data_IF_003049857593
#
_entry.id   IF_003049857593
#
_cell.length_a   1.000
_cell.length_b   1.000
_cell.length_c   1.000
_cell.angle_alpha   90.00
_cell.angle_beta   90.00
_cell.angle_gamma   90.00
#
_symmetry.space_group_name_H-M   'P 1'
#
loop_
_entity.id
_entity.type
_entity.pdbx_description
1 polymer ?
#
# COMPACT_ATOMS: atom_id res chain seq x y z
N UNK A 1 76.62 70.23 -70.24
CA UNK A 1 75.89 68.44 -70.28
C UNK A 1 76.84 67.66 -69.12
N UNK A 2 77.80 68.55 -69.04
CA UNK A 2 78.47 67.46 -68.08
C UNK A 2 77.81 67.07 -66.56
N UNK A 3 76.94 68.58 -65.92
CA UNK A 3 75.93 68.47 -64.87
C UNK A 3 74.99 67.58 -64.39
N UNK A 4 74.45 67.53 -65.77
CA UNK A 4 73.29 66.46 -65.92
C UNK A 4 74.06 65.00 -65.91
N UNK A 5 74.83 64.54 -66.69
CA UNK A 5 75.58 62.76 -66.12
C UNK A 5 75.84 62.87 -65.01
N UNK A 6 76.53 64.06 -64.12
CA UNK A 6 76.65 63.83 -62.81
C UNK A 6 75.84 63.55 -61.45
N UNK A 7 74.84 64.42 -62.01
CA UNK A 7 73.65 64.51 -61.20
C UNK A 7 73.06 62.84 -61.21
N UNK A 8 72.77 62.12 -62.90
CA UNK A 8 72.56 61.03 -63.38
C UNK A 8 72.76 59.95 -62.21
N UNK A 9 74.38 59.86 -62.66
CA UNK A 9 75.39 58.95 -62.06
C UNK A 9 75.06 58.44 -60.20
N UNK A 10 75.12 59.87 -59.84
CA UNK A 10 74.45 60.52 -58.03
C UNK A 10 73.56 59.87 -58.05
N UNK A 11 72.13 59.82 -58.63
CA UNK A 11 70.95 59.37 -58.19
C UNK A 11 71.26 57.81 -58.31
N UNK A 12 71.41 57.10 -59.72
CA UNK A 12 71.87 55.90 -59.77
C UNK A 12 72.33 55.15 -58.51
N UNK A 13 73.56 55.87 -57.85
CA UNK A 13 74.52 55.34 -57.03
C UNK A 13 73.64 55.13 -56.12
N UNK A 14 72.59 56.26 -55.64
CA UNK A 14 71.91 56.35 -54.33
C UNK A 14 70.95 55.36 -54.71
N UNK A 15 70.24 55.13 -55.38
CA UNK A 15 68.76 54.37 -55.70
C UNK A 15 69.48 52.66 -55.56
N UNK A 16 70.66 52.09 -55.67
CA UNK A 16 71.45 51.14 -55.77
C UNK A 16 71.69 51.13 -54.63
N UNK A 17 71.96 52.15 -53.73
CA UNK A 17 72.11 51.78 -52.47
C UNK A 17 71.20 51.68 -51.07
N UNK A 18 69.77 52.28 -51.83
CA UNK A 18 68.86 52.12 -50.80
C UNK A 18 68.17 50.80 -51.38
N UNK A 19 68.48 50.53 -52.44
CA UNK A 19 67.50 48.59 -52.78
C UNK A 19 68.65 48.08 -52.32
N UNK A 20 69.77 47.92 -51.80
CA UNK A 20 70.74 46.68 -51.29
C UNK A 20 70.45 46.89 -49.50
N UNK A 21 70.21 48.30 -49.60
CA UNK A 21 69.90 48.81 -47.78
C UNK A 21 68.53 47.65 -47.19
N UNK A 22 67.60 48.22 -48.41
CA UNK A 22 65.90 47.58 -48.15
C UNK A 22 66.33 45.83 -48.27
N UNK A 23 67.06 45.30 -49.38
CA UNK A 23 66.84 43.33 -49.30
C UNK A 23 67.91 43.52 -48.16
N UNK A 24 68.42 44.01 -47.66
CA UNK A 24 69.47 43.59 -46.06
C UNK A 24 68.52 43.85 -45.07
N UNK A 25 67.79 44.75 -45.26
CA UNK A 25 67.02 44.84 -44.21
C UNK A 25 65.69 43.79 -43.99
N UNK A 26 64.97 43.76 -45.51
CA UNK A 26 63.98 42.87 -45.54
C UNK A 26 64.71 40.88 -45.32
N UNK A 27 66.02 40.59 -45.58
CA UNK A 27 66.74 39.16 -45.30
C UNK A 27 66.68 39.02 -44.04
N UNK A 28 67.48 40.49 -42.72
CA UNK A 28 67.23 40.36 -41.61
C UNK A 28 65.59 40.27 -40.90
N UNK A 29 64.71 40.45 -41.51
CA UNK A 29 63.61 40.58 -40.74
C UNK A 29 63.39 38.96 -40.76
N UNK A 30 63.24 38.53 -42.14
CA UNK A 30 63.03 37.20 -42.47
C UNK A 30 63.45 36.13 -41.64
N UNK A 31 65.08 36.30 -41.26
CA UNK A 31 65.54 35.39 -40.83
C UNK A 31 64.96 35.61 -39.08
N UNK A 32 64.83 36.82 -38.69
CA UNK A 32 64.47 36.82 -37.20
C UNK A 32 62.79 36.36 -36.83
N UNK A 33 62.08 36.66 -38.05
CA UNK A 33 61.01 35.78 -38.08
C UNK A 33 60.97 34.20 -38.31
N UNK A 34 61.96 33.82 -38.83
CA UNK A 34 62.12 32.54 -38.60
C UNK A 34 62.62 31.67 -37.20
N UNK A 35 63.27 32.60 -36.73
CA UNK A 35 64.02 32.39 -35.35
C UNK A 35 63.12 32.40 -34.13
N UNK A 36 62.07 33.35 -34.28
CA UNK A 36 61.37 33.73 -33.41
C UNK A 36 59.68 32.70 -33.95
N UNK A 37 59.68 31.76 -35.32
CA UNK A 37 59.02 31.17 -35.22
C UNK A 37 59.60 29.25 -35.14
N UNK A 38 60.45 29.32 -35.04
CA UNK A 38 61.30 28.42 -34.53
C UNK A 38 61.14 27.97 -33.13
N UNK A 39 61.68 28.95 -32.40
CA UNK A 39 61.57 29.45 -30.76
C UNK A 39 59.89 29.59 -30.23
N UNK A 40 58.84 29.73 -31.11
CA UNK A 40 57.71 29.32 -30.73
C UNK A 40 57.20 28.08 -30.86
N UNK A 41 57.65 27.04 -32.17
CA UNK A 41 57.19 26.33 -32.05
C UNK A 41 57.85 25.13 -30.97
N UNK A 42 58.98 25.43 -30.35
CA UNK A 42 59.69 24.19 -29.40
C UNK A 42 59.17 24.81 -28.38
N UNK A 43 58.56 25.92 -27.79
CA UNK A 43 58.07 26.09 -26.61
C UNK A 43 56.59 25.55 -26.53
N UNK A 44 55.58 25.58 -27.54
CA UNK A 44 54.74 25.10 -27.93
C UNK A 44 54.48 23.51 -27.75
N UNK A 45 55.49 22.88 -28.02
CA UNK A 45 55.88 21.64 -27.70
C UNK A 45 56.10 21.30 -25.93
N UNK A 46 56.76 22.12 -25.29
CA UNK A 46 56.86 21.98 -23.93
C UNK A 46 55.68 21.96 -23.41
N UNK A 47 55.24 23.29 -23.47
CA UNK A 47 53.96 23.41 -23.47
C UNK A 47 52.98 22.19 -23.36
N UNK A 48 52.31 21.77 -24.45
CA UNK A 48 51.48 20.71 -24.76
C UNK A 48 51.78 19.43 -23.61
N UNK A 49 52.56 18.92 -23.26
CA UNK A 49 52.92 17.89 -22.42
C UNK A 49 52.57 18.19 -21.00
N UNK A 50 53.05 19.58 -20.57
CA UNK A 50 52.27 20.57 -19.38
C UNK A 50 51.01 20.69 -19.42
N UNK A 51 50.33 20.79 -20.19
CA UNK A 51 48.95 21.03 -20.50
C UNK A 51 48.38 19.53 -20.33
N UNK A 52 48.44 18.65 -20.84
CA UNK A 52 47.52 17.30 -20.97
C UNK A 52 47.76 16.95 -19.56
N UNK A 53 49.11 16.66 -18.55
CA UNK A 53 49.64 16.38 -17.44
C UNK A 53 48.55 17.84 -16.42
N UNK A 54 47.95 18.74 -16.58
CA UNK A 54 47.30 19.44 -16.10
C UNK A 54 46.00 19.41 -16.27
N UNK A 55 45.51 18.91 -17.34
CA UNK A 55 44.06 18.74 -18.06
C UNK A 55 43.50 16.91 -17.21
N UNK A 56 44.49 16.09 -17.41
CA UNK A 56 44.38 14.64 -17.10
C UNK A 56 44.55 14.71 -15.31
N UNK A 57 45.08 15.69 -14.55
CA UNK A 57 44.91 15.95 -12.85
C UNK A 57 43.71 16.86 -12.57
N UNK A 58 43.23 17.72 -13.24
CA UNK A 58 41.96 18.40 -13.40
C UNK A 58 40.59 17.58 -14.01
N UNK A 59 40.65 16.55 -14.91
CA UNK A 59 39.70 15.62 -14.72
C UNK A 59 39.54 14.57 -13.61
N UNK A 60 40.93 14.05 -13.67
CA UNK A 60 40.50 13.02 -12.22
C UNK A 60 40.07 13.36 -10.60
N UNK A 61 40.62 14.87 -10.60
CA UNK A 61 40.11 15.81 -8.96
C UNK A 61 38.42 15.91 -9.04
N UNK A 62 38.08 16.61 -10.72
CA UNK A 62 36.91 16.26 -11.15
C UNK A 62 36.32 15.38 -10.68
N UNK A 63 36.53 14.31 -11.29
CA UNK A 63 35.53 12.81 -11.06
C UNK A 63 35.52 12.01 -9.37
N UNK A 64 36.60 12.60 -9.34
CA UNK A 64 36.75 11.95 -7.40
C UNK A 64 35.71 12.88 -6.82
N UNK A 65 35.73 14.85 -6.72
CA UNK A 65 34.87 15.17 -5.64
C UNK A 65 34.04 14.75 -6.92
N UNK A 66 33.38 14.48 -7.98
CA UNK A 66 31.85 13.93 -8.25
C UNK A 66 31.45 12.80 -8.10
N UNK A 67 32.39 11.90 -7.64
CA UNK A 67 32.18 10.26 -6.97
C UNK A 67 31.68 10.88 -5.60
N UNK A 68 32.44 11.27 -4.99
CA UNK A 68 32.27 11.61 -3.57
C UNK A 68 31.04 12.60 -2.85
N UNK A 69 30.77 13.09 -4.16
CA UNK A 69 29.39 14.35 -3.66
C UNK A 69 28.40 12.92 -4.25
N UNK A 70 28.69 12.03 -5.08
CA UNK A 70 27.49 10.98 -5.56
C UNK A 70 27.00 10.04 -4.67
N UNK A 71 28.32 9.50 -3.92
CA UNK A 71 28.43 9.06 -2.45
C UNK A 71 27.75 9.61 -1.29
N UNK A 72 27.73 10.81 -0.92
CA UNK A 72 27.34 11.35 0.08
C UNK A 72 25.98 11.80 -0.34
N UNK A 73 25.54 11.57 -1.45
CA UNK A 73 23.74 11.53 -1.67
C UNK A 73 23.34 10.48 -1.73
N UNK A 74 23.94 9.30 -2.08
CA UNK A 74 23.73 7.75 -1.65
C UNK A 74 23.63 7.97 -0.12
N UNK A 75 24.36 7.99 0.23
CA UNK A 75 23.84 7.80 1.96
C UNK A 75 22.93 8.49 2.95
N UNK A 76 22.99 9.61 2.22
CA UNK A 76 21.42 10.64 2.98
C UNK A 76 20.67 9.86 2.55
N UNK A 77 20.13 9.77 1.24
CA UNK A 77 19.11 8.64 0.69
C UNK A 77 19.17 7.50 1.53
N UNK A 78 19.99 6.75 1.74
CA UNK A 78 19.84 5.34 2.23
C UNK A 78 19.43 5.64 3.98
N UNK A 79 20.17 6.26 4.64
CA UNK A 79 19.48 7.04 5.84
C UNK A 79 18.35 7.43 6.14
N UNK A 80 17.73 8.34 5.03
CA UNK A 80 16.45 8.80 4.98
C UNK A 80 15.07 7.48 4.48
N UNK A 81 15.33 6.74 3.65
CA UNK A 81 14.78 5.28 4.31
C UNK A 81 14.96 4.63 5.04
N UNK A 82 16.00 4.13 5.83
CA UNK A 82 15.97 3.59 7.01
C UNK A 82 15.08 4.12 7.93
N UNK A 83 15.09 5.87 8.20
CA UNK A 83 13.93 6.70 9.21
C UNK A 83 12.79 6.51 8.82
N UNK A 84 12.36 6.42 7.70
CA UNK A 84 10.91 6.21 6.99
C UNK A 84 10.38 4.33 7.25
N UNK A 85 11.59 3.17 7.24
CA UNK A 85 11.48 2.06 7.17
C UNK A 85 11.12 1.90 8.99
N UNK A 86 11.62 2.25 9.79
CA UNK A 86 11.77 2.56 11.16
C UNK A 86 10.54 2.87 11.74
N UNK A 87 10.16 4.38 10.99
CA UNK A 87 8.86 5.21 11.46
C UNK A 87 7.68 4.71 10.79
N UNK A 88 7.37 3.55 9.54
CA UNK A 88 6.72 2.81 9.44
C UNK A 88 6.24 1.85 10.00
N UNK A 89 7.51 0.81 10.69
CA UNK A 89 7.21 -0.39 11.50
C UNK A 89 6.60 -0.46 13.06
N UNK A 90 7.09 1.14 13.18
CA UNK A 90 6.54 1.77 15.15
C UNK A 90 5.25 1.99 14.56
N UNK A 91 4.68 2.69 13.09
CA UNK A 91 3.50 2.52 12.96
C UNK A 91 2.63 1.99 12.93
N UNK A 92 3.24 0.50 12.19
CA UNK A 92 2.31 -0.26 12.20
C UNK A 92 2.00 -1.67 13.18
N UNK A 93 3.59 -1.49 14.13
CA UNK A 93 3.57 -2.26 15.60
C UNK A 93 2.10 -1.62 16.35
N UNK A 94 1.85 -0.18 15.99
CA UNK A 94 0.83 0.18 16.71
C UNK A 94 -0.89 0.10 15.99
N UNK A 95 -0.73 0.45 15.07
CA UNK A 95 -2.17 -0.25 14.25
C UNK A 95 -2.80 -1.97 14.21
N UNK A 96 -1.40 -2.69 14.05
CA UNK A 96 -1.27 -4.06 14.29
C UNK A 96 -2.21 -4.90 15.80
N UNK A 97 -2.07 -4.04 16.68
CA UNK A 97 -2.20 -4.37 17.76
C UNK A 97 -3.40 -3.89 18.22
N UNK A 98 -4.00 -2.44 17.85
CA UNK A 98 -5.00 -1.84 17.62
C UNK A 98 -6.40 -2.90 16.91
N UNK A 99 -5.73 -3.09 15.83
CA UNK A 99 -6.47 -3.96 14.61
C UNK A 99 -7.28 -5.20 15.18
N UNK A 100 -5.90 -6.26 15.88
CA UNK A 100 -6.61 -7.17 16.48
C UNK A 100 -6.92 -6.84 17.65
N UNK A 101 -7.13 -6.07 18.34
CA UNK A 101 -8.34 -5.80 19.22
C UNK A 101 -9.40 -5.57 19.17
N UNK A 102 -9.57 -4.46 18.04
CA UNK A 102 -10.87 -4.10 17.28
C UNK A 102 -11.35 -5.52 16.76
N UNK A 103 -11.15 -6.46 16.42
CA UNK A 103 -11.36 -7.27 15.32
C UNK A 103 -11.69 -8.37 16.11
N UNK A 104 -10.58 -9.09 16.87
CA UNK A 104 -10.85 -9.74 17.94
C UNK A 104 -12.46 -9.51 19.00
N UNK A 105 -12.91 -8.12 18.95
CA UNK A 105 -13.69 -7.71 20.10
C UNK A 105 -14.91 -7.60 18.96
N UNK A 106 -14.72 -7.56 17.88
CA UNK A 106 -16.22 -7.51 17.06
C UNK A 106 -17.02 -8.50 16.57
N UNK A 107 -15.31 -9.68 16.88
CA UNK A 107 -15.63 -11.54 16.04
C UNK A 107 -16.60 -11.62 17.58
N UNK A 108 -16.49 -11.28 18.51
CA UNK A 108 -16.49 -11.82 19.82
C UNK A 108 -18.32 -11.18 20.32
N UNK A 109 -18.37 -10.00 20.00
CA UNK A 109 -19.73 -9.34 20.12
C UNK A 109 -20.40 -10.08 19.32
N UNK A 110 -20.32 -10.42 17.92
CA UNK A 110 -21.06 -10.83 17.07
C UNK A 110 -21.15 -12.47 17.61
N UNK A 111 -20.68 -13.24 17.55
CA UNK A 111 -20.73 -14.43 18.22
C UNK A 111 -21.45 -14.50 19.78
N UNK A 112 -21.27 -13.94 19.93
CA UNK A 112 -22.81 -13.43 21.66
C UNK A 112 -23.45 -13.03 21.63
N UNK A 113 -23.85 -12.30 20.74
CA UNK A 113 -25.54 -11.76 20.02
C UNK A 113 -26.03 -12.45 19.56
N UNK A 114 -25.39 -13.33 18.66
CA UNK A 114 -25.80 -14.77 17.95
C UNK A 114 -26.24 -15.60 18.46
N UNK A 115 -25.74 -15.96 19.50
CA UNK A 115 -26.07 -17.03 20.75
C UNK A 115 -27.05 -16.76 21.18
N UNK A 116 -27.37 -15.12 21.91
CA UNK A 116 -28.38 -14.44 22.52
C UNK A 116 -29.75 -14.74 22.06
N UNK A 117 -29.58 -14.52 20.37
CA UNK A 117 -30.95 -14.79 19.92
C UNK A 117 -31.20 -15.97 19.83
N UNK A 118 -30.67 -16.98 19.67
CA UNK A 118 -30.88 -18.29 19.48
C UNK A 118 -31.19 -18.39 20.47
N UNK A 119 -30.44 -18.09 22.08
CA UNK A 119 -31.37 -18.84 22.90
C UNK A 119 -32.81 -18.30 23.71
N UNK A 120 -32.86 -17.30 22.93
CA UNK A 120 -33.89 -16.64 23.51
C UNK A 120 -35.31 -17.22 22.46
N UNK A 121 -34.98 -17.14 21.18
CA UNK A 121 -35.59 -17.51 20.45
C UNK A 121 -35.89 -19.26 20.35
N UNK A 122 -35.05 -20.16 20.99
CA UNK A 122 -35.24 -21.43 21.27
C UNK A 122 -36.49 -21.18 22.61
N UNK A 123 -36.11 -20.83 23.52
CA UNK A 123 -37.02 -20.34 24.73
C UNK A 123 -38.32 -20.04 24.31
N UNK A 124 -38.50 -19.30 24.11
CA UNK A 124 -40.10 -18.86 23.76
C UNK A 124 -40.39 -19.30 22.82
N UNK A 125 -39.63 -20.56 21.84
CA UNK A 125 -40.72 -21.56 21.35
C UNK A 125 -40.59 -22.77 21.84
N UNK A 126 -40.18 -22.88 22.99
CA UNK A 126 -40.62 -24.21 23.88
C UNK A 126 -41.79 -23.60 24.77
N UNK A 127 -41.65 -22.60 25.82
CA UNK A 127 -42.83 -22.10 26.24
C UNK A 127 -44.26 -22.09 25.61
N UNK A 128 -44.01 -21.89 23.93
CA UNK A 128 -45.46 -21.70 23.09
C UNK A 128 -45.36 -22.94 22.96
N UNK A 129 -44.63 -23.99 22.71
CA UNK A 129 -45.02 -25.64 22.94
C UNK A 129 -45.96 -26.19 23.55
N UNK A 130 -45.09 -26.01 24.95
CA UNK A 130 -45.94 -26.05 26.20
C UNK A 130 -47.38 -25.27 26.65
N UNK A 131 -47.44 -24.28 26.05
CA UNK A 131 -48.79 -23.78 26.13
C UNK A 131 -49.61 -23.90 25.02
N UNK A 132 -49.34 -24.65 23.99
CA UNK A 132 -50.07 -25.38 23.26
C UNK A 132 -50.66 -26.99 23.14
N UNK A 133 -49.73 -27.18 23.80
CA UNK A 133 -50.48 -28.75 24.64
C UNK A 133 -50.83 -28.58 25.57
N UNK A 134 -50.44 -27.52 26.57
CA UNK A 134 -51.30 -27.56 27.80
C UNK A 134 -53.31 -26.81 26.55
N UNK A 135 -53.38 -26.46 25.82
CA UNK A 135 -54.71 -25.86 25.43
C UNK A 135 -55.44 -27.03 24.42
N UNK A 136 -54.08 -27.69 24.04
CA UNK A 136 -54.94 -29.27 23.19
C UNK A 136 -55.54 -29.83 24.20
N UNK A 137 -54.78 -30.53 25.10
CA UNK A 137 -55.28 -31.59 26.06
C UNK A 137 -56.27 -30.53 27.02
N UNK A 138 -56.74 -29.17 27.16
CA UNK A 138 -57.88 -28.83 27.76
C UNK A 138 -59.15 -28.75 26.54
N UNK A 139 -59.00 -28.65 25.26
CA UNK A 139 -60.12 -28.87 24.35
C UNK A 139 -60.28 -30.10 24.14
N UNK A 140 -59.36 -31.38 24.24
CA UNK A 140 -59.90 -32.65 24.21
C UNK A 140 -60.41 -33.39 25.60
N UNK A 141 -60.35 -32.91 26.95
CA UNK A 141 -61.02 -32.75 28.18
C UNK A 141 -61.74 -31.79 28.23
N UNK A 142 -62.67 -30.89 27.08
CA UNK A 142 -63.84 -30.32 27.56
C UNK A 142 -64.50 -30.91 26.22
N UNK A 143 -64.12 -31.59 25.30
CA UNK A 143 -65.01 -32.83 24.28
C UNK A 143 -65.13 -33.72 25.12
N UNK A 144 -64.45 -34.50 25.78
CA UNK A 144 -64.66 -35.67 26.40
C UNK A 144 -66.05 -35.35 27.44
N UNK A 145 -65.94 -34.08 28.21
CA UNK A 145 -66.96 -33.75 29.22
C UNK A 145 -68.56 -33.24 28.52
N UNK A 146 -68.40 -32.85 27.35
CA UNK A 146 -69.40 -33.08 26.74
C UNK A 146 -70.08 -33.96 26.25
N UNK A 147 -69.94 -35.44 26.18
CA UNK A 147 -70.55 -36.39 26.10
C UNK A 147 -70.75 -36.89 27.86
N UNK A 148 -70.16 -36.63 28.58
CA UNK A 148 -71.06 -37.21 30.16
C UNK A 148 -71.83 -35.63 30.58
N UNK A 149 -72.93 -35.64 30.70
CA UNK A 149 -73.91 -35.52 31.68
C UNK A 149 -73.59 -35.30 32.78
N UNK A 150 -73.30 -34.49 33.57
CA UNK A 150 -73.04 -33.96 35.23
C UNK A 150 -74.19 -33.48 35.52
N UNK A 151 -74.80 -34.10 36.37
CA UNK A 151 -76.19 -33.77 37.22
C UNK A 151 -76.08 -33.82 38.56
N UNK A 152 -76.98 -32.83 39.10
CA UNK A 152 -76.85 -33.38 40.74
C UNK A 152 -77.65 -34.39 40.52
N UNK A 153 -77.40 -35.38 41.88
CA UNK A 153 -78.04 -36.22 42.83
C UNK A 153 -78.26 -35.77 44.18
N UNK A 154 -79.13 -35.64 44.40
CA UNK A 154 -79.53 -34.90 46.15
C UNK A 154 -78.07 -34.06 46.88
N UNK A 155 -77.92 -32.78 45.63
CA UNK A 155 -76.64 -32.12 46.03
C UNK A 155 -75.07 -32.32 46.14
N UNK A 156 -75.02 -33.66 45.61
CA UNK A 156 -73.56 -33.92 45.28
C UNK A 156 -73.52 -34.00 43.57
N UNK A 157 -72.38 -34.02 43.25
CA UNK A 157 -72.29 -34.06 41.45
C UNK A 157 -71.90 -35.10 40.89
N UNK A 158 -73.08 -35.89 40.22
CA UNK A 158 -72.85 -36.96 39.37
C UNK A 158 -72.73 -37.54 38.25
N UNK A 159 -72.69 -38.06 38.30
CA UNK A 159 -72.23 -38.50 36.36
C UNK A 159 -73.17 -39.65 35.68
N UNK A 160 -73.97 -39.02 34.59
CA UNK A 160 -74.46 -40.10 33.85
C UNK A 160 -73.97 -40.59 32.90
N UNK A 161 -73.74 -42.25 33.42
CA UNK A 161 -72.91 -42.98 32.46
C UNK A 161 -74.31 -43.16 31.46
N UNK A 162 -73.91 -43.45 29.29
CA UNK A 162 -74.63 -44.47 29.00
C UNK A 162 -75.03 -45.83 29.21
N UNK A 163 -76.16 -46.35 28.94
CA UNK A 163 -75.96 -47.97 29.33
C UNK A 163 -75.50 -48.25 27.98
N UNK A 164 -74.00 -48.91 28.24
CA UNK A 164 -73.26 -49.96 27.32
C UNK A 164 -71.65 -49.48 27.23
N UNK A 165 -71.56 -48.21 27.71
CA UNK A 165 -70.03 -47.42 27.77
C UNK A 165 -69.32 -48.85 28.45
N UNK A 166 -67.79 -48.76 27.78
CA UNK A 166 -66.75 -50.02 28.11
C UNK A 166 -65.90 -49.72 29.07
N UNK A 167 -66.33 -50.30 29.99
CA UNK A 167 -65.11 -50.10 31.61
C UNK A 167 -63.69 -50.06 31.47
N UNK A 168 -62.44 -49.63 31.91
CA UNK A 168 -61.21 -49.70 31.13
C UNK A 168 -60.50 -50.61 32.13
N UNK A 169 -59.89 -51.76 31.24
CA UNK A 169 -60.00 -53.11 31.69
C UNK A 169 -58.86 -53.21 32.44
N UNK A 170 -57.93 -52.25 32.74
CA UNK A 170 -56.93 -52.10 33.58
C UNK A 170 -57.51 -51.57 35.12
N UNK A 171 -58.40 -50.81 35.10
CA UNK A 171 -59.12 -50.68 36.40
C UNK A 171 -60.27 -50.31 36.32
N UNK A 172 -61.25 -50.29 37.36
CA UNK A 172 -62.67 -50.87 37.72
C UNK A 172 -63.43 -49.69 38.05
N UNK A 173 -62.38 -48.56 38.63
CA UNK A 173 -62.71 -47.45 39.02
C UNK A 173 -62.92 -46.46 37.97
N UNK A 174 -62.34 -46.54 36.73
CA UNK A 174 -62.32 -45.97 36.05
C UNK A 174 -63.22 -46.41 34.53
N UNK A 175 -64.20 -45.34 33.57
CA UNK A 175 -64.69 -45.88 32.62
C UNK A 175 -63.91 -45.22 31.37
N UNK A 176 -64.01 -46.05 29.90
CA UNK A 176 -63.41 -45.55 29.32
C UNK A 176 -64.29 -44.32 28.14
N UNK A 177 -64.24 -43.12 27.88
CA UNK A 177 -65.41 -42.44 27.04
C UNK A 177 -64.14 -42.50 25.31
N UNK A 178 -64.80 -43.47 24.74
CA UNK A 178 -64.43 -43.41 23.30
C UNK A 178 -64.98 -42.27 22.70
N UNK A 179 -64.26 -41.66 22.48
CA UNK A 179 -64.69 -40.38 21.06
C UNK A 179 -65.19 -40.87 19.52
N UNK A 180 -64.42 -42.09 19.15
CA UNK A 180 -64.70 -42.53 18.58
C UNK A 180 -66.18 -43.12 17.76
N UNK A 181 -66.41 -42.43 16.92
CA UNK A 181 -67.96 -43.01 16.22
C UNK A 181 -68.16 -44.31 16.28
N UNK A 182 -69.51 -44.72 16.68
CA UNK A 182 -70.22 -46.09 17.17
C UNK A 182 -71.27 -45.82 16.02
N UNK A 183 -70.39 -46.31 14.25
CA UNK A 183 -71.42 -46.37 13.45
C UNK A 183 -72.88 -46.92 13.49
N UNK A 184 -74.02 -47.00 13.12
CA UNK A 184 -75.51 -47.63 13.95
C UNK A 184 -75.57 -49.08 13.15
#
# INVERSE_FOLDING_TARGET
MDEFVASAALLAAHLSRQCEQAATAQRASAEALQEAATGLATRVDSDHETLLRMAGRAIRDALDDGLDAATARADTATQRLERVSAALERAQAGLGARTRMLGGGALLALGLTAAAILGVTAHIAQRNLDRAERAAVRAEVLEALQQVAITACDGAPCIKLEDGLRRWPANDEYVLVDTGQVAP
#
